data_IF_328011003873
#
_entry.id   IF_328011003873
#
_cell.length_a   1.000
_cell.length_b   1.000
_cell.length_c   1.000
_cell.angle_alpha   90.00
_cell.angle_beta   90.00
_cell.angle_gamma   90.00
#
_symmetry.space_group_name_H-M   'P 1'
#
loop_
_entity.id
_entity.type
_entity.pdbx_description
1 polymer ?
#
# COMPACT_ATOMS: atom_id res chain seq x y z
N UNK A 1 -26.18 3.55 -28.25
CA UNK A 1 -25.25 3.25 -27.06
C UNK A 1 -26.24 4.31 -25.74
N UNK A 2 -26.62 3.96 -25.08
CA UNK A 2 -27.34 4.42 -24.10
C UNK A 2 -25.83 5.02 -22.96
N UNK A 3 -25.77 5.81 -22.75
CA UNK A 3 -24.87 6.56 -21.81
C UNK A 3 -25.40 5.92 -20.94
N UNK A 4 -24.47 5.55 -20.04
CA UNK A 4 -24.51 5.10 -18.48
C UNK A 4 -25.26 6.38 -17.81
N UNK A 5 -25.42 6.93 -17.55
CA UNK A 5 -25.66 7.89 -17.46
C UNK A 5 -24.97 8.42 -15.21
N UNK A 6 -24.14 9.15 -15.17
CA UNK A 6 -23.70 9.03 -13.90
C UNK A 6 -24.86 8.79 -12.79
N UNK A 7 -25.54 9.36 -12.98
CA UNK A 7 -26.65 8.99 -11.76
C UNK A 7 -26.90 7.62 -11.78
N UNK A 8 -26.57 6.95 -12.57
CA UNK A 8 -27.38 5.30 -12.61
C UNK A 8 -25.64 4.64 -11.60
N UNK A 9 -24.19 5.32 -12.21
CA UNK A 9 -23.44 4.93 -11.45
C UNK A 9 -23.17 5.38 -9.99
N UNK A 10 -23.74 5.96 -9.44
CA UNK A 10 -23.88 6.08 -8.19
C UNK A 10 -24.26 5.02 -7.37
N UNK A 11 -25.57 4.66 -7.15
CA UNK A 11 -26.26 3.61 -6.26
C UNK A 11 -25.51 2.08 -7.26
N UNK A 12 -24.64 2.27 -7.88
CA UNK A 12 -24.03 0.79 -7.81
C UNK A 12 -22.63 0.79 -7.83
N UNK A 13 -22.19 1.72 -7.98
CA UNK A 13 -20.77 1.66 -7.05
C UNK A 13 -21.33 2.24 -5.75
N UNK A 14 -22.23 2.12 -4.85
CA UNK A 14 -22.62 1.90 -3.59
C UNK A 14 -22.65 0.72 -2.58
N UNK A 15 -24.02 -0.12 -4.04
CA UNK A 15 -23.73 -1.32 -3.93
C UNK A 15 -22.90 -2.15 -4.03
N UNK A 16 -22.08 -1.90 -4.85
CA UNK A 16 -20.60 -2.98 -4.79
C UNK A 16 -19.19 -2.38 -4.35
N UNK A 17 -19.39 -1.48 -3.27
CA UNK A 17 -18.43 -0.86 -3.09
C UNK A 17 -17.34 -1.32 -2.24
N UNK A 18 -18.01 -2.02 -1.49
CA UNK A 18 -17.19 -3.11 -0.44
C UNK A 18 -16.03 -3.72 -1.22
N UNK A 19 -16.58 -4.48 -2.42
CA UNK A 19 -15.88 -5.07 -3.15
C UNK A 19 -15.08 -4.37 -4.18
N UNK A 20 -15.71 -2.96 -4.64
CA UNK A 20 -14.49 -2.73 -5.48
C UNK A 20 -13.33 -1.38 -4.16
N UNK A 21 -13.62 -1.57 -3.28
CA UNK A 21 -12.52 -1.34 -2.53
C UNK A 21 -11.64 -2.33 -1.57
N UNK A 22 -12.17 -3.78 -1.96
CA UNK A 22 -11.22 -4.50 -1.48
C UNK A 22 -10.06 -5.06 -2.68
N UNK A 23 -10.65 -4.62 -4.06
CA UNK A 23 -9.68 -4.55 -5.31
C UNK A 23 -8.51 -3.77 -5.34
N UNK A 24 -9.58 -2.54 -4.99
CA UNK A 24 -8.34 -1.39 -4.68
C UNK A 24 -7.28 -1.41 -3.87
N UNK A 25 -7.81 -1.72 -2.69
CA UNK A 25 -6.86 -2.39 -1.57
C UNK A 25 -5.51 -3.25 -1.67
N UNK A 26 -6.20 -4.01 -2.63
CA UNK A 26 -4.98 -5.16 -3.19
C UNK A 26 -4.18 -4.32 -3.99
N UNK A 27 -4.31 -3.04 -5.20
CA UNK A 27 -3.24 -2.26 -6.03
C UNK A 27 -2.89 -1.15 -5.06
N UNK A 28 -3.12 -0.75 -4.30
CA UNK A 28 -2.81 0.16 -3.39
C UNK A 28 -3.42 0.32 -1.96
N UNK A 29 -2.55 -0.13 -0.98
CA UNK A 29 -2.87 0.16 0.51
C UNK A 29 -3.51 1.90 0.67
N UNK A 30 -2.65 2.10 1.29
CA UNK A 30 -2.20 3.46 2.00
C UNK A 30 -3.21 4.48 2.03
N UNK A 31 -3.22 4.98 0.35
CA UNK A 31 -4.19 5.86 -0.06
C UNK A 31 -5.47 5.47 -0.04
N UNK A 32 -5.93 4.42 -0.29
CA UNK A 32 -7.03 3.60 -0.94
C UNK A 32 -7.89 3.69 0.63
N UNK A 33 -7.41 3.63 1.54
CA UNK A 33 -7.61 2.94 3.30
C UNK A 33 -7.84 4.58 3.29
N UNK A 34 -7.14 5.60 3.25
CA UNK A 34 -7.34 6.86 3.75
C UNK A 34 -8.81 7.20 3.44
N UNK A 35 -9.26 7.03 2.01
CA UNK A 35 -9.73 7.67 0.81
C UNK A 35 -11.24 6.97 1.31
N UNK A 36 -11.29 5.81 1.36
CA UNK A 36 -12.12 4.13 2.41
C UNK A 36 -12.97 5.13 3.56
N UNK A 37 -11.83 5.86 4.58
CA UNK A 37 -12.12 6.31 6.09
C UNK A 37 -12.78 7.47 5.92
N UNK A 38 -12.54 8.18 4.60
CA UNK A 38 -13.30 9.35 4.37
C UNK A 38 -14.60 8.90 4.03
N UNK A 39 -14.66 8.09 2.92
CA UNK A 39 -16.00 7.55 2.88
C UNK A 39 -16.99 6.78 4.27
N UNK A 40 -16.30 6.53 4.62
CA UNK A 40 -16.50 5.49 6.04
C UNK A 40 -17.54 6.84 7.06
N UNK A 41 -16.60 7.73 7.22
CA UNK A 41 -16.78 9.50 7.73
C UNK A 41 -18.08 10.21 7.37
N UNK A 42 -18.21 9.92 5.99
CA UNK A 42 -19.33 10.70 5.21
C UNK A 42 -20.84 9.42 4.94
N UNK A 43 -20.55 8.66 5.66
CA UNK A 43 -21.72 7.21 5.98
C UNK A 43 -22.11 7.20 5.13
N UNK A 44 -20.80 6.64 4.08
CA UNK A 44 -21.07 5.92 2.46
C UNK A 44 -20.98 4.13 3.13
N UNK A 45 -20.06 4.11 4.05
CA UNK A 45 -19.33 2.50 4.33
C UNK A 45 -19.21 2.55 6.18
N UNK A 46 -19.13 0.89 6.39
CA UNK A 46 -19.51 0.90 8.28
C UNK A 46 -17.85 1.27 7.84
N UNK A 47 -17.34 1.84 9.21
CA UNK A 47 -15.91 1.98 9.35
C UNK A 47 -15.11 0.33 9.92
N UNK A 48 -16.10 -0.42 11.17
CA UNK A 48 -15.60 -1.54 10.88
C UNK A 48 -15.29 -2.65 9.83
N UNK A 49 -16.45 -2.36 8.96
CA UNK A 49 -16.34 -3.36 7.69
C UNK A 49 -14.83 -2.89 6.85
N UNK A 50 -14.89 -1.59 6.61
CA UNK A 50 -13.90 -1.09 5.91
C UNK A 50 -12.36 -1.50 6.35
N UNK A 51 -12.46 -1.29 7.56
CA UNK A 51 -10.83 -1.98 8.63
C UNK A 51 -10.91 -3.44 8.09
N UNK A 52 -12.24 -4.35 8.26
CA UNK A 52 -11.52 -5.65 7.92
C UNK A 52 -10.84 -6.07 6.39
N UNK A 53 -11.86 -5.47 5.75
CA UNK A 53 -11.65 -5.47 4.11
C UNK A 53 -10.38 -4.79 3.96
N UNK A 54 -9.58 -3.81 4.42
CA UNK A 54 -8.60 -3.07 4.10
C UNK A 54 -7.24 -3.74 4.58
N UNK A 55 -7.32 -4.82 5.97
CA UNK A 55 -6.76 -5.79 6.49
C UNK A 55 -6.43 -6.60 5.44
N UNK A 56 -7.90 -7.83 5.36
CA UNK A 56 -7.71 -8.86 4.20
C UNK A 56 -7.32 -8.50 2.64
N UNK A 57 -7.59 -7.33 2.42
CA UNK A 57 -7.17 -6.64 1.09
C UNK A 57 -5.72 -6.72 0.98
N UNK A 58 -4.94 -6.16 2.10
CA UNK A 58 -3.28 -6.00 2.04
C UNK A 58 -2.81 -7.40 2.20
N UNK A 59 -3.39 -8.32 3.02
CA UNK A 59 -3.11 -9.50 3.03
C UNK A 59 -2.95 -10.52 2.49
N UNK A 60 -3.51 -10.09 1.59
CA UNK A 60 -3.78 -11.24 0.36
C UNK A 60 -3.27 -10.50 -0.51
N UNK A 61 -2.98 -9.14 -0.94
CA UNK A 61 -2.10 -8.80 -2.14
C UNK A 61 -0.31 -9.16 -1.60
N UNK A 62 -0.03 -9.10 -0.23
CA UNK A 62 1.41 -9.53 0.29
C UNK A 62 1.43 -11.11 0.41
N UNK A 63 0.53 -11.85 0.68
CA UNK A 63 0.53 -13.22 0.00
C UNK A 63 0.70 -13.63 -1.31
N UNK A 64 -0.38 -12.96 -2.56
CA UNK A 64 0.32 -12.88 -4.09
C UNK A 64 1.63 -12.58 -4.02
N UNK A 65 2.53 -11.59 -3.63
CA UNK A 65 3.54 -10.70 -3.76
C UNK A 65 5.04 -12.34 -3.55
N UNK A 66 4.22 -12.45 -2.26
CA UNK A 66 5.01 -13.96 -1.49
C UNK A 66 5.19 -15.14 -2.73
N UNK A 67 3.97 -15.42 -2.63
CA UNK A 67 3.47 -16.63 -4.11
C UNK A 67 4.50 -16.63 -4.92
N UNK A 68 4.48 -15.16 -5.75
CA UNK A 68 5.23 -15.09 -6.67
C UNK A 68 6.50 -15.47 -6.61
N UNK A 69 7.05 -14.74 -5.64
CA UNK A 69 8.59 -15.09 -5.67
C UNK A 69 8.59 -16.10 -5.37
N UNK A 70 8.23 -17.38 -4.19
CA UNK A 70 7.58 -18.45 -4.12
C UNK A 70 8.25 -19.50 -5.34
N UNK A 71 7.05 -19.58 -5.69
CA UNK A 71 7.00 -20.04 -7.08
C UNK A 71 8.35 -19.61 -8.28
N UNK A 72 8.49 -18.38 -8.54
CA UNK A 72 9.34 -18.21 -9.05
C UNK A 72 11.27 -17.90 -8.55
N UNK A 73 11.15 -18.41 -7.39
CA UNK A 73 12.32 -19.08 -7.29
C UNK A 73 13.87 -18.34 -6.56
N UNK A 74 15.21 -18.85 -7.16
CA UNK A 74 16.10 -17.84 -7.10
C UNK A 74 16.19 -17.09 -8.39
N UNK A 75 15.47 -17.18 -9.59
CA UNK A 75 15.78 -16.48 -11.07
C UNK A 75 14.89 -14.90 -10.60
N UNK A 76 13.80 -15.16 -9.89
CA UNK A 76 13.05 -13.95 -9.39
C UNK A 76 14.05 -13.29 -8.17
N UNK A 77 14.51 -13.97 -7.42
CA UNK A 77 15.35 -12.81 -6.10
C UNK A 77 16.35 -12.37 -6.76
N UNK A 78 17.16 -12.93 -8.09
CA UNK A 78 18.18 -12.08 -8.63
C UNK A 78 17.84 -10.47 -9.55
N UNK A 79 16.59 -11.19 -10.10
CA UNK A 79 16.12 -9.95 -10.77
C UNK A 79 15.52 -8.79 -9.66
N UNK A 80 14.46 -9.72 -8.75
CA UNK A 80 14.07 -8.14 -8.11
C UNK A 80 15.00 -7.88 -6.86
N UNK A 81 15.94 -8.60 -6.54
CA UNK A 81 17.23 -8.30 -5.68
C UNK A 81 18.41 -6.61 -6.31
N UNK A 82 18.46 -7.21 -7.97
CA UNK A 82 18.50 -5.82 -8.55
C UNK A 82 18.01 -4.50 -8.05
N UNK A 83 16.76 -4.57 -8.03
CA UNK A 83 15.79 -3.37 -8.20
C UNK A 83 15.68 -2.65 -6.61
N UNK A 84 16.55 -3.67 -6.08
CA UNK A 84 16.66 -3.49 -4.15
C UNK A 84 18.24 -2.91 -4.11
N UNK A 85 18.96 -2.92 -5.03
CA UNK A 85 20.44 -2.43 -5.08
C UNK A 85 21.37 -3.56 -4.34
N UNK A 86 20.70 -5.24 -4.53
CA UNK A 86 21.51 -5.99 -3.98
C UNK A 86 22.42 -6.69 -5.43
N UNK A 87 23.23 -6.58 -5.46
CA UNK A 87 24.49 -7.85 -6.09
C UNK A 87 24.50 -8.80 -5.25
N UNK A 88 24.86 -9.79 -6.61
CA UNK A 88 24.79 -12.06 -6.12
C UNK A 88 25.23 -11.71 -4.62
N UNK A 89 26.37 -11.36 -4.24
CA UNK A 89 27.26 -11.31 -3.25
C UNK A 89 26.67 -10.92 -2.27
N UNK A 90 25.73 -9.57 -2.19
CA UNK A 90 25.29 -9.05 -0.93
C UNK A 90 23.84 -9.68 -1.14
N UNK A 91 23.03 -10.12 -2.01
CA UNK A 91 22.21 -11.38 -2.18
C UNK A 91 22.19 -12.10 -0.93
N UNK A 92 23.35 -13.06 -0.92
CA UNK A 92 23.62 -14.24 0.26
C UNK A 92 23.68 -14.09 1.47
N UNK A 93 24.23 -12.56 1.76
CA UNK A 93 24.43 -12.14 2.56
C UNK A 93 22.87 -11.34 3.46
N UNK A 94 22.31 -10.95 2.52
CA UNK A 94 20.82 -10.36 2.92
C UNK A 94 19.80 -11.79 3.36
N UNK A 95 20.06 -12.89 2.63
CA UNK A 95 18.87 -14.02 2.57
C UNK A 95 19.45 -14.53 4.15
N UNK A 96 20.62 -14.92 4.93
CA UNK A 96 20.76 -14.70 5.93
C UNK A 96 20.49 -13.60 7.01
N UNK A 97 19.88 -12.47 6.70
CA UNK A 97 19.41 -11.42 7.87
C UNK A 97 17.97 -11.71 7.02
N UNK A 98 17.51 -11.65 6.12
CA UNK A 98 15.62 -11.90 6.17
C UNK A 98 15.54 -13.20 6.35
N UNK A 99 15.80 -14.64 6.52
CA UNK A 99 15.65 -15.49 7.59
C UNK A 99 15.91 -15.13 8.72
N UNK A 100 16.77 -14.54 9.46
CA UNK A 100 16.88 -14.24 11.20
C UNK A 100 16.51 -12.79 11.51
N UNK A 101 15.82 -11.86 10.80
CA UNK A 101 14.94 -10.85 10.91
C UNK A 101 13.87 -10.53 10.10
N UNK A 102 13.47 -11.58 9.41
CA UNK A 102 12.45 -11.48 8.74
C UNK A 102 11.12 -10.06 9.26
N UNK A 103 10.82 -9.99 10.37
CA UNK A 103 10.15 -8.95 10.52
C UNK A 103 10.61 -7.45 10.26
N UNK A 104 11.73 -7.27 10.80
CA UNK A 104 12.81 -5.80 10.59
C UNK A 104 13.00 -5.95 8.88
N UNK A 105 12.92 -6.63 8.03
CA UNK A 105 13.32 -6.59 6.37
C UNK A 105 11.76 -6.79 5.71
N UNK A 106 10.97 -7.05 6.40
CA UNK A 106 9.38 -6.80 5.90
C UNK A 106 8.79 -5.21 6.46
N UNK A 107 9.16 -4.81 7.51
CA UNK A 107 9.06 -3.72 7.87
C UNK A 107 9.52 -2.45 7.04
N UNK A 108 10.90 -2.50 6.93
CA UNK A 108 11.15 -2.02 5.86
C UNK A 108 11.25 -1.94 4.41
N UNK A 109 10.59 -2.81 4.06
CA UNK A 109 10.01 -3.20 2.92
C UNK A 109 8.80 -2.53 2.60
N UNK A 110 7.90 -3.06 3.97
CA UNK A 110 6.43 -1.97 3.33
C UNK A 110 6.60 -0.61 4.05
N UNK A 111 7.21 -0.16 4.95
CA UNK A 111 7.65 1.33 4.90
C UNK A 111 8.47 2.27 3.62
N UNK A 112 8.41 1.60 3.02
CA UNK A 112 9.61 1.95 1.62
C UNK A 112 8.62 2.50 0.61
N UNK A 113 8.41 3.54 -0.09
CA UNK A 113 7.38 4.16 -1.05
C UNK A 113 7.62 3.32 -2.22
N UNK A 114 8.79 2.98 -2.31
CA UNK A 114 9.46 2.48 -3.60
C UNK A 114 9.23 1.00 -3.62
N UNK A 115 9.88 0.09 -2.88
CA UNK A 115 10.20 -1.24 -2.90
C UNK A 115 9.42 -2.17 -1.87
N UNK A 116 7.59 -2.09 -1.70
CA UNK A 116 7.31 -3.16 -1.11
C UNK A 116 6.81 -4.47 -1.80
N UNK A 117 6.11 -3.94 -3.15
CA UNK A 117 6.14 -5.38 -3.74
C UNK A 117 7.49 -6.28 -4.46
N UNK A 118 8.56 -5.38 -4.72
CA UNK A 118 9.97 -5.92 -5.01
C UNK A 118 10.22 -7.06 -3.58
N UNK A 119 10.25 -5.85 -2.36
CA UNK A 119 10.88 -6.90 -1.33
C UNK A 119 9.87 -7.64 -0.71
N UNK A 120 8.73 -8.11 -1.39
CA UNK A 120 7.90 -9.29 -0.68
C UNK A 120 8.18 -10.27 -1.66
N UNK A 121 8.24 -10.05 -3.35
CA UNK A 121 8.73 -10.96 -3.63
C UNK A 121 9.99 -12.13 -3.93
N UNK A 122 11.22 -10.48 -3.40
CA UNK A 122 12.67 -10.96 -2.65
C UNK A 122 11.82 -11.95 -1.67
N UNK A 123 11.09 -12.22 -0.30
CA UNK A 123 10.85 -12.50 1.06
C UNK A 123 10.34 -13.95 0.49
N UNK A 124 9.65 -14.12 -0.54
CA UNK A 124 8.89 -15.19 -1.27
C UNK A 124 10.27 -16.06 -1.87
N UNK A 125 10.60 -15.62 -2.76
CA UNK A 125 11.75 -16.30 -3.56
C UNK A 125 12.91 -16.99 -2.43
N UNK A 126 13.25 -16.02 -1.56
CA UNK A 126 14.36 -17.00 -0.39
C UNK A 126 13.68 -17.74 0.29
N UNK A 127 12.20 -17.92 -0.17
CA UNK A 127 11.75 -19.39 0.90
C UNK A 127 11.51 -19.20 2.23
N UNK A 128 11.34 -17.79 2.69
CA UNK A 128 10.95 -17.36 3.89
C UNK A 128 9.41 -18.40 4.69
N UNK A 129 10.25 -19.29 5.77
CA UNK A 129 9.00 -20.16 6.38
C UNK A 129 7.71 -19.05 6.20
N UNK A 130 6.49 -19.68 5.44
CA UNK A 130 5.07 -18.81 5.25
C UNK A 130 4.47 -18.56 6.50
N UNK A 131 4.15 -19.22 7.73
CA UNK A 131 3.83 -19.09 8.86
C UNK A 131 4.35 -17.54 9.38
N UNK A 132 5.57 -17.87 9.20
CA UNK A 132 6.08 -16.69 10.07
C UNK A 132 6.32 -15.56 9.02
N UNK A 133 6.37 -15.51 7.68
CA UNK A 133 5.53 -14.29 6.98
C UNK A 133 4.39 -14.07 7.09
N UNK A 134 3.23 -14.60 6.98
CA UNK A 134 1.82 -14.22 7.72
C UNK A 134 1.82 -13.30 8.58
N UNK A 135 2.74 -13.97 10.13
CA UNK A 135 2.36 -13.50 11.25
C UNK A 135 3.42 -11.75 11.40
N UNK A 136 3.87 -12.14 10.40
CA UNK A 136 4.82 -10.45 10.66
C UNK A 136 4.58 -9.72 9.78
N UNK A 137 3.62 -10.01 8.27
CA UNK A 137 2.69 -8.98 7.74
C UNK A 137 1.53 -8.71 7.87
N UNK A 138 0.82 -9.54 9.02
CA UNK A 138 0.05 -9.04 9.66
C UNK A 138 0.40 -8.32 10.84
N UNK A 139 1.13 -8.38 11.91
CA UNK A 139 1.37 -7.17 12.91
C UNK A 139 2.50 -5.88 12.46
N UNK A 140 2.56 -5.81 11.20
CA UNK A 140 2.85 -4.56 9.79
C UNK A 140 1.34 -3.90 9.79
N UNK A 141 0.82 -4.99 9.00
CA UNK A 141 -0.04 -4.10 8.44
C UNK A 141 -1.38 -4.11 9.60
N UNK A 142 -1.42 -4.40 10.19
CA UNK A 142 -2.41 -4.06 11.26
C UNK A 142 -2.39 -2.70 11.89
N UNK A 143 -1.65 -2.01 12.54
CA UNK A 143 -0.83 -0.50 12.72
C UNK A 143 -1.03 0.30 11.21
N UNK A 144 -0.79 -0.41 10.49
CA UNK A 144 -0.96 0.72 9.16
C UNK A 144 -2.04 0.84 8.83
N UNK A 145 -2.81 0.04 8.82
CA UNK A 145 -4.36 -0.12 7.75
C UNK A 145 -5.31 0.82 8.80
N UNK A 146 -5.07 0.32 10.18
CA UNK A 146 -5.58 1.30 11.47
C UNK A 146 -5.28 2.98 11.26
N UNK A 147 -3.55 3.15 10.78
CA UNK A 147 -3.33 4.45 11.00
C UNK A 147 -4.03 4.90 9.80
N UNK A 148 -3.95 4.78 8.51
CA UNK A 148 -4.35 5.07 7.43
C UNK A 148 -6.11 5.32 7.45
N UNK A 149 -6.90 4.20 7.75
CA UNK A 149 -8.12 4.19 7.90
C UNK A 149 -8.57 5.27 8.70
N UNK A 150 -7.90 5.04 9.95
CA UNK A 150 -8.75 6.17 10.80
C UNK A 150 -8.23 7.73 10.40
N UNK A 151 -7.01 8.34 9.95
CA UNK A 151 -6.68 9.42 9.86
C UNK A 151 -7.83 9.52 8.66
N UNK A 152 -8.12 8.96 7.55
CA UNK A 152 -9.08 9.42 6.43
C UNK A 152 -10.20 9.37 7.80
N UNK A 153 -10.87 8.82 8.36
CA UNK A 153 -12.25 8.50 8.82
C UNK A 153 -11.86 10.14 10.19
N UNK A 154 -11.17 10.67 10.14
CA UNK A 154 -10.87 11.54 11.14
C UNK A 154 -11.09 13.00 10.65
N UNK A 155 -10.07 12.95 8.99
CA UNK A 155 -10.21 14.21 8.23
C UNK A 155 -11.45 14.56 7.84
N UNK A 156 -11.96 13.24 7.38
CA UNK A 156 -13.69 13.58 6.79
C UNK A 156 -14.57 14.06 7.74
N UNK A 157 -14.52 13.49 8.98
CA UNK A 157 -15.11 14.11 10.03
C UNK A 157 -15.23 15.75 10.65
N UNK A 158 -13.55 15.82 10.26
CA UNK A 158 -13.20 17.55 10.21
C UNK A 158 -14.01 18.06 9.35
N UNK A 159 -13.57 17.34 8.66
CA UNK A 159 -14.48 17.81 7.12
C UNK A 159 -16.11 18.37 7.17
N UNK A 160 -16.36 17.67 7.90
CA UNK A 160 -18.29 17.35 7.80
C UNK A 160 -18.33 18.72 8.71
N UNK A 161 -17.36 18.94 10.08
CA UNK A 161 -17.33 20.14 10.75
C UNK A 161 -17.26 21.52 10.32
N UNK A 162 -16.25 21.40 9.51
CA UNK A 162 -16.17 22.59 8.60
C UNK A 162 -16.99 23.07 7.63
N UNK A 163 -17.46 22.15 6.63
CA UNK A 163 -18.51 22.30 5.58
C UNK A 163 -19.49 22.52 6.09
N UNK A 164 -20.53 22.69 7.13
CA UNK A 164 -21.32 22.77 7.79
C UNK A 164 -21.36 24.84 7.94
N UNK A 165 -19.89 24.89 7.52
CA UNK A 165 -20.24 26.90 7.65
C UNK A 165 -20.23 27.25 6.28
N UNK A 166 -19.15 26.77 5.15
CA UNK A 166 -18.66 27.74 3.92
C UNK A 166 -18.07 26.98 2.94
N UNK A 167 -17.64 25.57 2.62
CA UNK A 167 -16.92 24.75 1.68
C UNK A 167 -17.28 23.48 0.73
N UNK A 168 -17.73 23.44 -0.62
CA UNK A 168 -18.47 22.40 -0.88
C UNK A 168 -17.66 21.19 -1.13
N UNK A 169 -18.25 20.40 -1.54
CA UNK A 169 -17.16 18.71 -1.96
C UNK A 169 -16.10 19.04 -3.12
N UNK A 170 -15.77 20.22 -3.52
CA UNK A 170 -14.85 20.22 -4.76
C UNK A 170 -13.27 20.33 -4.05
N UNK A 171 -13.84 20.96 -2.35
CA UNK A 171 -12.26 21.32 -1.86
C UNK A 171 -11.48 19.90 -1.12
N UNK A 172 -12.44 19.43 -0.67
CA UNK A 172 -12.12 17.77 -0.22
C UNK A 172 -11.36 16.92 -1.25
N UNK A 173 -11.87 17.00 -2.30
CA UNK A 173 -10.95 16.20 -3.66
C UNK A 173 -9.81 17.17 -3.98
N UNK A 174 -9.68 18.23 -4.03
CA UNK A 174 -8.87 18.89 -4.24
C UNK A 174 -7.17 18.64 -3.50
N UNK A 175 -7.97 18.57 -1.49
CA UNK A 175 -7.28 18.07 -0.77
C UNK A 175 -6.72 17.01 -0.99
N UNK A 176 -7.27 16.04 -1.36
CA UNK A 176 -7.02 14.74 -1.55
C UNK A 176 -5.64 14.13 -2.78
N UNK A 177 -6.10 15.20 -3.36
CA UNK A 177 -5.41 15.39 -4.77
C UNK A 177 -4.06 15.66 -4.87
N UNK A 178 -4.14 17.11 -3.83
CA UNK A 178 -3.30 17.79 -3.69
C UNK A 178 -1.97 16.15 -2.43
N UNK A 179 -2.70 16.05 -1.67
CA UNK A 179 -1.88 14.79 -0.99
C UNK A 179 -0.86 13.75 -1.84
N UNK A 180 -1.96 13.56 -2.58
CA UNK A 180 -1.42 12.29 -3.98
C UNK A 180 -0.09 13.33 -4.55
N UNK A 181 -0.68 14.42 -5.13
CA UNK A 181 0.71 15.07 -5.90
C UNK A 181 1.64 15.17 -4.99
N UNK A 182 1.62 15.49 -3.77
CA UNK A 182 2.78 15.80 -2.63
C UNK A 182 3.46 14.58 -2.40
N UNK A 183 2.69 12.93 -2.50
CA UNK A 183 3.07 12.26 -2.14
C UNK A 183 3.86 11.62 -3.34
N UNK A 184 3.63 11.69 -4.14
CA UNK A 184 4.38 11.97 -5.76
C UNK A 184 5.09 12.07 -5.94
N UNK A 185 5.83 13.77 -5.71
CA UNK A 185 6.63 14.50 -5.92
C UNK A 185 7.47 14.07 -4.98
N UNK A 186 7.55 13.73 -3.70
CA UNK A 186 8.44 13.38 -2.59
C UNK A 186 8.75 12.07 -2.93
N UNK A 187 8.22 11.16 -3.47
CA UNK A 187 8.46 9.79 -3.70
C UNK A 187 9.66 9.96 -5.04
N UNK A 188 9.02 11.01 -6.00
CA UNK A 188 10.32 11.61 -6.96
C UNK A 188 11.36 12.02 -6.77
N UNK A 189 11.42 12.76 -5.64
CA UNK A 189 12.57 13.50 -5.33
C UNK A 189 13.48 12.48 -4.84
N UNK A 190 13.29 11.38 -4.04
CA UNK A 190 13.96 10.48 -3.05
C UNK A 190 14.34 9.40 -4.47
N UNK A 191 13.60 9.24 -5.38
CA UNK A 191 14.17 7.84 -6.22
C UNK A 191 15.07 8.86 -6.99
N UNK A 192 15.06 10.38 -7.10
CA UNK A 192 16.17 11.18 -8.08
C UNK A 192 17.54 10.97 -7.41
N UNK A 193 17.72 11.74 -5.86
CA UNK A 193 18.35 11.74 -5.20
C UNK A 193 19.36 10.10 -4.95
N UNK A 194 18.85 9.20 -4.86
CA UNK A 194 19.12 7.63 -4.85
C UNK A 194 19.60 7.47 -5.91
N UNK A 195 19.07 7.70 -7.23
CA UNK A 195 20.33 7.21 -8.89
C UNK A 195 21.60 8.70 -8.71
N UNK A 196 21.56 9.55 -8.16
CA UNK A 196 22.81 10.59 -8.27
C UNK A 196 23.73 9.79 -7.42
N UNK A 197 23.37 9.55 -6.14
CA UNK A 197 24.16 9.13 -4.97
C UNK A 197 25.07 7.40 -5.43
N UNK A 198 24.03 6.46 -6.43
CA UNK A 198 24.85 5.83 -6.85
C UNK A 198 25.67 6.05 -8.34
N UNK A 199 25.31 7.37 -8.53
CA UNK A 199 26.32 7.31 -9.83
C UNK A 199 27.93 8.36 -9.20
N UNK A 200 27.63 8.37 -8.13
CA UNK A 200 29.15 9.39 -7.62
C UNK A 200 29.85 7.91 -6.94
N UNK A 201 29.68 6.69 -6.68
CA UNK A 201 30.32 5.90 -5.90
C UNK A 201 30.89 4.84 -7.10
N UNK A 202 30.46 5.05 -8.19
CA UNK A 202 31.09 4.48 -9.17
C UNK A 202 32.27 5.26 -10.62
N UNK A 203 32.83 5.78 -9.88
CA UNK A 203 34.47 6.37 -10.28
C UNK A 203 35.12 6.27 -9.45
#
# INVERSE_FOLDING_TARGET
>A
MQGLSFAALVPWVIAHGYFLFFLAALLEGPLVNAAAGVAAALGYFSLPLILLIALAGDLVADMIAYAVGYFGGRPLAERYGHFVGLTEERLKRFESVIHRHTGKALLFFKLSPVIPVPGLILVGALRVDVRRFIKMSFLISLPQVLFFTLFGFFSGKAYQYVSGTILGVRDALFSVGFLIVVVYLVSRKISHRIAEDTKVEGQ
#
